data_IF_582626688156
#
_entry.id   IF_582626688156
#
_cell.length_a   1.000
_cell.length_b   1.000
_cell.length_c   1.000
_cell.angle_alpha   90.00
_cell.angle_beta   90.00
_cell.angle_gamma   90.00
#
_symmetry.space_group_name_H-M   'P 1'
#
loop_
_entity.id
_entity.type
_entity.pdbx_description
1 polymer ?
#
# COMPACT_ATOMS: atom_id res chain seq x y z
N UNK A 1 6.13 -17.20 -10.09
CA UNK A 1 5.69 -16.14 -9.48
C UNK A 1 5.15 -15.80 -11.08
N UNK A 2 3.62 -15.61 -10.65
CA UNK A 2 2.54 -14.41 -12.28
C UNK A 2 2.83 -13.13 -12.38
N UNK A 3 3.36 -13.21 -13.36
CA UNK A 3 3.80 -11.77 -13.86
C UNK A 3 2.21 -11.45 -14.52
N UNK A 4 1.91 -10.09 -13.75
CA UNK A 4 0.91 -9.44 -14.70
C UNK A 4 1.41 -9.32 -16.17
N UNK A 5 -0.18 -9.22 -16.99
CA UNK A 5 -0.08 -8.76 -18.25
C UNK A 5 -0.84 -7.32 -18.23
N UNK A 6 -0.77 -6.60 -19.22
CA UNK A 6 -1.76 -5.35 -19.32
C UNK A 6 -1.35 -5.69 -20.72
N UNK A 7 -2.21 -4.44 -21.46
CA UNK A 7 -1.72 -4.15 -22.42
C UNK A 7 -1.25 -2.74 -22.77
N UNK A 8 -0.63 -2.19 -23.54
CA UNK A 8 0.01 -1.04 -23.43
C UNK A 8 0.35 0.00 -24.57
N UNK A 9 -0.45 1.35 -24.87
CA UNK A 9 -0.23 2.43 -26.30
C UNK A 9 0.95 2.69 -25.84
N UNK A 10 1.03 3.24 -27.33
CA UNK A 10 2.48 4.21 -27.49
C UNK A 10 1.75 5.61 -27.86
N UNK A 11 2.62 6.35 -28.46
CA UNK A 11 2.12 7.81 -28.62
C UNK A 11 1.72 7.84 -30.32
N UNK A 12 1.61 6.69 -31.15
CA UNK A 12 1.08 6.73 -31.98
C UNK A 12 0.08 5.56 -32.52
N UNK A 13 -0.33 5.14 -30.73
CA UNK A 13 -1.89 4.05 -30.74
C UNK A 13 -1.15 2.58 -31.28
N UNK A 14 0.06 2.13 -31.45
CA UNK A 14 0.51 1.10 -31.48
C UNK A 14 0.47 0.39 -30.05
N UNK A 15 -0.02 -0.84 -29.55
CA UNK A 15 0.01 -1.29 -28.42
C UNK A 15 0.46 -2.85 -28.58
N UNK A 16 0.81 -3.26 -27.78
CA UNK A 16 1.32 -4.57 -27.07
C UNK A 16 1.13 -5.18 -25.83
N UNK A 17 1.19 -6.66 -25.91
CA UNK A 17 0.72 -7.11 -24.68
C UNK A 17 2.38 -7.30 -23.77
N UNK A 18 2.06 -6.66 -22.71
CA UNK A 18 3.67 -6.14 -21.52
C UNK A 18 3.37 -7.23 -20.23
N UNK A 19 4.33 -7.23 -20.11
CA UNK A 19 4.75 -8.22 -18.19
C UNK A 19 5.13 -6.96 -17.52
N UNK A 20 3.87 -6.17 -16.49
CA UNK A 20 4.82 -5.91 -15.54
C UNK A 20 5.36 -6.97 -14.26
N UNK A 21 6.42 -6.55 -14.23
CA UNK A 21 7.52 -6.85 -13.15
C UNK A 21 8.14 -5.97 -12.09
N UNK A 22 7.17 -6.60 -10.78
CA UNK A 22 7.60 -5.51 -9.24
C UNK A 22 8.92 -5.75 -9.34
N UNK A 23 9.53 -4.32 -8.55
CA UNK A 23 11.01 -4.43 -8.60
C UNK A 23 11.34 -5.26 -7.00
N UNK A 24 12.10 -6.38 -7.00
CA UNK A 24 12.34 -6.95 -5.94
C UNK A 24 12.32 -5.91 -5.18
N UNK A 25 12.25 -6.34 -3.70
CA UNK A 25 13.04 -5.29 -2.63
C UNK A 25 13.77 -6.31 -2.00
N UNK A 26 15.18 -5.96 -1.97
CA UNK A 26 16.00 -6.89 -1.07
C UNK A 26 15.58 -7.19 -0.15
N UNK A 27 15.97 -8.20 0.48
CA UNK A 27 15.18 -8.84 1.62
C UNK A 27 15.01 -7.82 2.41
N UNK A 28 13.91 -7.54 3.46
CA UNK A 28 13.12 -6.66 4.28
C UNK A 28 14.64 -6.99 5.37
N UNK A 29 14.51 -6.02 6.46
CA UNK A 29 15.31 -6.37 7.51
C UNK A 29 15.08 -7.64 8.35
N UNK A 30 15.85 -8.35 8.13
CA UNK A 30 15.94 -9.40 9.67
C UNK A 30 16.28 -8.84 10.97
N UNK A 31 15.66 -9.56 11.99
CA UNK A 31 16.14 -8.93 13.46
C UNK A 31 16.31 -10.16 13.84
N UNK A 32 17.55 -9.97 14.73
CA UNK A 32 18.36 -10.78 15.28
C UNK A 32 18.90 -10.92 16.80
N UNK A 33 19.03 -11.29 17.66
CA UNK A 33 19.76 -11.30 18.89
C UNK A 33 21.19 -10.77 19.01
N UNK A 34 21.38 -10.91 20.18
CA UNK A 34 22.93 -10.43 20.25
C UNK A 34 24.14 -11.25 19.94
N UNK A 35 23.24 -12.98 19.36
CA UNK A 35 23.76 -13.99 19.35
C UNK A 35 23.70 -14.31 17.87
N UNK A 36 23.03 -13.45 17.02
CA UNK A 36 22.75 -14.04 15.71
C UNK A 36 21.46 -14.72 15.47
N UNK A 37 20.70 -15.43 16.13
CA UNK A 37 19.94 -15.98 16.17
C UNK A 37 18.36 -15.54 15.39
N UNK A 38 17.75 -15.78 14.89
CA UNK A 38 16.63 -14.86 14.04
C UNK A 38 15.70 -14.62 15.08
N UNK A 39 14.99 -13.08 15.16
CA UNK A 39 13.85 -12.57 15.88
C UNK A 39 12.76 -13.43 15.45
N UNK A 40 12.04 -14.27 16.42
CA UNK A 40 10.75 -14.38 16.15
C UNK A 40 9.45 -13.44 16.96
N UNK A 41 8.80 -12.85 15.94
CA UNK A 41 7.57 -11.74 16.25
C UNK A 41 6.53 -13.58 16.56
N UNK A 42 5.75 -13.39 17.80
CA UNK A 42 5.09 -13.96 18.29
C UNK A 42 3.78 -13.33 19.55
N UNK A 43 2.88 -13.47 19.16
CA UNK A 43 1.60 -13.19 19.64
C UNK A 43 1.34 -14.18 21.32
N UNK A 44 1.22 -12.99 22.49
CA UNK A 44 1.19 -13.45 23.60
C UNK A 44 0.23 -13.09 24.79
N UNK A 45 -0.42 -13.84 25.44
CA UNK A 45 -1.33 -13.34 26.43
C UNK A 45 -1.46 -12.54 27.35
N UNK A 46 -1.51 -11.31 27.18
CA UNK A 46 -1.45 -9.95 28.05
C UNK A 46 -2.35 -10.07 29.42
N UNK A 47 -3.31 -11.03 29.28
CA UNK A 47 -4.37 -10.84 30.40
C UNK A 47 -5.57 -11.39 29.31
N UNK A 48 -6.46 -11.61 30.71
CA UNK A 48 -7.69 -12.22 30.34
C UNK A 48 -9.03 -11.33 30.64
N UNK A 49 -10.48 -11.92 30.44
CA UNK A 49 -11.02 -11.10 31.01
C UNK A 49 -11.76 -10.73 32.44
N UNK A 50 -11.26 -12.02 33.09
CA UNK A 50 -11.16 -11.61 34.61
C UNK A 50 -9.73 -11.21 34.97
N UNK A 51 -8.92 -11.04 33.99
CA UNK A 51 -7.77 -9.76 34.97
C UNK A 51 -7.86 -8.43 34.11
N UNK A 52 -9.26 -7.88 33.38
CA UNK A 52 -9.18 -6.81 32.53
C UNK A 52 -9.42 -6.09 33.99
N UNK A 53 -9.09 -4.74 33.33
CA UNK A 53 -9.22 -3.08 34.24
C UNK A 53 -10.85 -2.95 34.55
N UNK A 54 -11.60 -3.61 33.43
CA UNK A 54 -13.19 -3.19 33.89
C UNK A 54 -13.65 -4.33 34.90
N UNK A 55 -12.77 -5.65 35.20
CA UNK A 55 -12.88 -6.56 36.56
C UNK A 55 -13.04 -5.82 37.46
N UNK A 56 -11.56 -5.04 37.40
CA UNK A 56 -10.73 -4.59 38.48
C UNK A 56 -11.54 -3.66 39.29
N UNK A 57 -12.53 -2.39 38.28
CA UNK A 57 -12.79 -1.77 38.50
C UNK A 57 -14.24 -2.20 39.36
N UNK A 58 -15.02 -3.00 38.72
CA UNK A 58 -16.19 -3.99 39.48
C UNK A 58 -15.90 -4.59 40.52
N UNK A 59 -14.74 -5.23 40.81
CA UNK A 59 -14.80 -5.98 41.82
C UNK A 59 -14.14 -5.17 43.44
N UNK A 60 -13.53 -3.91 43.04
CA UNK A 60 -13.20 -3.04 43.83
C UNK A 60 -13.45 -1.62 43.17
N UNK A 61 -14.42 -0.90 44.14
CA UNK A 61 -15.31 0.33 43.42
C UNK A 61 -14.59 1.69 43.81
N UNK A 62 -13.23 1.35 44.00
CA UNK A 62 -12.45 2.30 45.12
C UNK A 62 -11.15 2.25 44.16
N UNK A 63 -10.60 3.65 43.73
CA UNK A 63 -9.04 3.27 43.38
C UNK A 63 -8.09 3.07 44.60
N UNK A 64 -8.17 3.30 45.78
CA UNK A 64 -7.53 2.86 46.93
C UNK A 64 -7.21 1.65 47.04
N UNK A 65 -8.88 0.80 47.17
CA UNK A 65 -8.79 -0.53 47.31
C UNK A 65 -7.93 -1.01 46.17
N UNK A 66 -8.08 -0.71 44.98
CA UNK A 66 -7.50 -1.38 43.52
C UNK A 66 -5.94 -1.53 43.73
N UNK A 67 -5.23 -0.18 44.31
CA UNK A 67 -3.91 0.21 44.57
C UNK A 67 -3.70 -0.78 45.90
N UNK A 68 -4.15 -1.07 46.79
CA UNK A 68 -3.95 -2.41 47.91
C UNK A 68 -4.01 -3.57 47.11
N UNK A 69 -5.29 -4.23 46.32
CA UNK A 69 -4.94 -5.45 45.80
C UNK A 69 -3.67 -5.28 45.14
N UNK A 70 -3.39 -4.11 43.95
CA UNK A 70 -1.90 -4.38 43.15
C UNK A 70 -0.74 -4.55 44.07
N UNK A 71 -0.80 -3.57 45.61
CA UNK A 71 0.28 -4.13 46.17
C UNK A 71 0.39 -5.36 46.80
N UNK A 72 -0.43 -5.96 46.95
CA UNK A 72 -0.97 -7.32 47.91
C UNK A 72 -0.81 -8.71 46.99
N UNK A 73 -0.61 -8.36 45.52
CA UNK A 73 -0.19 -9.08 44.68
C UNK A 73 -0.50 -8.76 42.71
N UNK A 74 -0.88 -9.91 42.37
CA UNK A 74 -0.97 -9.16 40.78
C UNK A 74 -2.09 -9.72 40.18
N UNK A 75 -3.75 -9.01 40.66
CA UNK A 75 -4.68 -9.21 40.00
C UNK A 75 -5.53 -9.26 38.89
N UNK A 76 -4.41 -8.35 38.09
CA UNK A 76 -4.78 -8.17 36.57
C UNK A 76 -3.63 -8.87 36.14
N UNK A 77 -2.87 -10.34 36.40
CA UNK A 77 -2.14 -11.73 35.59
C UNK A 77 -2.46 -12.69 35.90
N UNK A 78 -3.04 -13.50 35.40
CA UNK A 78 -3.38 -14.84 35.68
C UNK A 78 -2.33 -15.48 35.22
N UNK A 79 -1.22 -16.07 36.50
CA UNK A 79 0.31 -16.25 36.11
C UNK A 79 0.44 -17.38 35.49
N UNK A 80 -0.92 -18.55 35.01
CA UNK A 80 -1.28 -19.80 34.50
C UNK A 80 -1.26 -19.11 32.98
N UNK A 81 -1.49 -18.26 32.62
CA UNK A 81 -2.25 -18.03 31.00
C UNK A 81 -1.23 -16.67 30.55
N UNK A 82 -0.54 -15.65 31.51
CA UNK A 82 0.17 -14.61 30.81
C UNK A 82 1.72 -14.87 30.61
N UNK A 83 1.54 -14.59 29.25
CA UNK A 83 3.01 -14.67 28.32
C UNK A 83 2.60 -16.02 27.78
N UNK A 84 1.91 -16.72 27.87
CA UNK A 84 1.74 -17.87 27.21
C UNK A 84 1.82 -18.07 25.54
N UNK A 85 2.00 -18.32 24.86
CA UNK A 85 2.52 -17.67 23.14
C UNK A 85 1.27 -18.62 22.43
N UNK A 86 0.11 -17.52 21.96
CA UNK A 86 -1.06 -18.23 21.25
C UNK A 86 -0.41 -18.55 19.78
N UNK A 87 -1.43 -19.31 19.10
CA UNK A 87 -1.39 -19.69 17.69
C UNK A 87 -1.85 -18.30 16.86
N UNK A 88 -2.36 -18.96 15.47
CA UNK A 88 -3.62 -18.46 14.58
C UNK A 88 -4.88 -17.91 15.74
N UNK A 89 -5.20 -16.40 15.63
CA UNK A 89 -6.53 -15.84 16.44
C UNK A 89 -7.05 -15.27 15.57
N UNK A 90 -7.91 -15.36 16.06
CA UNK A 90 -9.68 -14.13 15.48
C UNK A 90 -9.41 -13.54 16.29
N UNK A 91 -9.69 -12.26 15.83
CA UNK A 91 -10.26 -10.80 16.45
C UNK A 91 -11.91 -10.87 16.20
N UNK A 92 -12.62 -10.29 17.63
CA UNK A 92 -13.66 -10.56 17.75
C UNK A 92 -13.65 -9.43 18.62
N UNK A 93 -14.66 -8.40 17.97
CA UNK A 93 -14.64 -6.91 18.70
C UNK A 93 -15.82 -7.52 19.83
N UNK A 94 -15.99 -6.27 20.59
CA UNK A 94 -17.39 -6.33 21.73
C UNK A 94 -17.41 -5.14 21.82
N UNK A 95 -19.11 -5.10 22.52
CA UNK A 95 -19.37 -3.99 23.11
C UNK A 95 -19.41 -3.59 23.96
N UNK A 96 -19.71 -2.38 24.87
CA UNK A 96 -19.51 -2.16 26.35
C UNK A 96 -19.82 -2.73 27.51
N UNK A 97 -20.80 -3.93 26.87
CA UNK A 97 -21.39 -4.81 27.74
C UNK A 97 -20.72 -5.96 27.55
N UNK A 98 -19.42 -6.26 26.93
CA UNK A 98 -18.65 -7.67 26.65
C UNK A 98 -19.16 -8.53 25.07
N UNK A 99 -20.29 -8.19 24.71
CA UNK A 99 -21.32 -8.94 23.75
C UNK A 99 -20.50 -9.13 22.68
N UNK A 100 -19.97 -9.95 21.64
CA UNK A 100 -19.63 -10.41 20.53
C UNK A 100 -20.71 -9.03 19.34
N UNK A 101 -19.45 -7.75 18.44
CA UNK A 101 -20.30 -7.47 17.64
C UNK A 101 -20.18 -8.42 16.01
N UNK A 102 -21.46 -8.95 15.91
CA UNK A 102 -21.63 -9.70 14.86
C UNK A 102 -21.52 -9.18 13.04
N UNK A 103 -21.71 -7.27 12.99
CA UNK A 103 -21.40 -7.03 11.98
C UNK A 103 -20.84 -5.46 11.80
N UNK A 104 -19.55 -5.75 11.32
CA UNK A 104 -19.15 -4.20 11.13
C UNK A 104 -19.73 -3.64 9.72
N UNK A 105 -20.17 -2.21 9.78
CA UNK A 105 -20.22 -1.53 8.66
C UNK A 105 -18.89 -1.10 8.41
N UNK A 106 -18.07 -1.21 7.36
CA UNK A 106 -16.80 -0.05 7.04
C UNK A 106 -17.23 1.14 6.73
N UNK A 107 -16.58 2.09 6.75
CA UNK A 107 -16.76 3.22 6.66
C UNK A 107 -15.39 4.00 6.08
N UNK A 108 -15.19 4.60 5.27
CA UNK A 108 -14.29 5.40 4.87
C UNK A 108 -13.92 7.06 5.36
N UNK A 109 -13.03 6.88 6.41
CA UNK A 109 -13.23 8.62 6.78
C UNK A 109 -12.03 9.05 6.50
N UNK A 110 -11.86 10.66 6.19
CA UNK A 110 -10.87 11.30 5.07
C UNK A 110 -10.36 12.06 6.73
N UNK A 111 -9.36 11.99 6.56
CA UNK A 111 -8.57 13.27 7.78
C UNK A 111 -7.62 13.77 6.92
N UNK A 112 -7.70 15.16 7.12
CA UNK A 112 -7.10 16.75 6.74
C UNK A 112 -5.60 16.06 7.07
N UNK A 113 -4.57 17.29 7.00
CA UNK A 113 -3.35 17.01 7.17
C UNK A 113 -2.84 17.14 8.98
N UNK A 114 -3.56 18.23 9.21
CA UNK A 114 -3.72 18.00 10.91
C UNK A 114 -4.71 17.25 11.93
N UNK A 115 -5.11 16.03 10.68
CA UNK A 115 -5.93 14.59 11.63
C UNK A 115 -7.64 15.13 12.19
N UNK A 116 -8.14 16.29 11.15
CA UNK A 116 -9.53 16.28 11.44
C UNK A 116 -10.36 15.57 10.55
N UNK A 117 -11.15 15.15 10.81
CA UNK A 117 -12.18 14.37 9.71
C UNK A 117 -12.50 15.64 9.01
N UNK A 118 -12.67 15.69 7.43
CA UNK A 118 -13.03 16.35 6.31
C UNK A 118 -14.08 15.26 5.73
N UNK A 119 -14.33 13.87 5.81
CA UNK A 119 -15.54 13.30 4.85
C UNK A 119 -15.94 11.88 5.60
N UNK A 120 -16.93 11.13 5.87
CA UNK A 120 -17.55 9.91 6.17
C UNK A 120 -18.36 9.60 5.45
N UNK A 121 -18.11 8.44 4.81
CA UNK A 121 -19.14 7.64 3.59
C UNK A 121 -18.95 6.05 3.60
N UNK A 122 -19.56 5.65 2.99
CA UNK A 122 -19.90 3.89 2.83
C UNK A 122 -18.29 3.74 1.34
N UNK A 123 -17.74 2.81 1.57
CA UNK A 123 -16.60 2.38 0.71
C UNK A 123 -17.73 2.08 -0.43
N UNK A 124 -16.93 2.93 -1.60
CA UNK A 124 -17.12 2.48 -3.02
C UNK A 124 -16.24 1.22 -3.64
N UNK A 125 -16.85 0.03 -3.49
CA UNK A 125 -16.10 -0.91 -4.99
C UNK A 125 -15.54 -0.50 -5.90
N UNK A 126 -14.02 -0.30 -5.93
CA UNK A 126 -13.71 0.06 -7.03
C UNK A 126 -13.01 -1.26 -7.98
N UNK A 127 -13.12 -1.44 -9.56
CA UNK A 127 -12.48 -2.61 -9.77
C UNK A 127 -11.16 -1.58 -10.32
N UNK A 128 -10.24 -3.21 -10.05
CA UNK A 128 -8.93 -2.85 -10.78
C UNK A 128 -8.78 -2.47 -12.69
N UNK A 129 -8.18 -1.97 -12.40
CA UNK A 129 -8.51 -1.20 -14.55
C UNK A 129 -7.01 -1.41 -15.80
N UNK A 130 -6.24 -2.39 -14.46
CA UNK A 130 -5.00 -2.57 -15.01
C UNK A 130 -5.51 -4.26 -15.92
N UNK A 131 -6.48 -4.74 -17.12
CA UNK A 131 -6.73 -5.58 -17.45
C UNK A 131 -6.19 -5.97 -18.68
N UNK A 132 -6.32 -6.75 -19.24
CA UNK A 132 -5.19 -7.43 -20.37
C UNK A 132 -7.17 -7.22 -21.36
N UNK A 133 -7.81 -6.49 -21.48
CA UNK A 133 -8.94 -5.90 -22.36
C UNK A 133 -8.54 -4.60 -22.32
N UNK A 134 -7.87 -4.09 -21.88
CA UNK A 134 -8.35 -2.25 -21.67
C UNK A 134 -6.84 -1.96 -21.33
N UNK A 135 -5.95 -1.55 -21.94
CA UNK A 135 -4.54 -0.42 -22.00
C UNK A 135 -5.11 0.68 -21.45
N UNK A 136 -3.98 0.78 -20.76
CA UNK A 136 -3.27 2.26 -20.86
C UNK A 136 -3.44 3.09 -21.47
N UNK A 137 -3.75 4.15 -21.32
CA UNK A 137 -3.54 4.98 -22.76
C UNK A 137 -2.56 5.88 -22.34
N UNK A 138 -1.62 6.22 -23.37
CA UNK A 138 -0.73 7.49 -23.53
C UNK A 138 -1.72 8.86 -23.85
N UNK A 139 -1.69 9.40 -22.57
CA UNK A 139 -2.35 11.27 -22.53
C UNK A 139 -2.02 12.01 -23.36
N UNK A 140 -0.55 11.68 -23.99
CA UNK A 140 -0.39 12.94 -25.24
C UNK A 140 0.63 13.76 -24.65
N UNK A 141 0.47 13.51 -22.98
CA UNK A 141 1.37 14.50 -22.39
C UNK A 141 2.70 14.19 -21.72
N UNK A 142 3.95 14.92 -21.56
CA UNK A 142 4.86 14.56 -21.51
C UNK A 142 5.67 15.58 -20.39
N UNK A 143 6.29 14.98 -19.03
CA UNK A 143 6.59 15.36 -18.14
C UNK A 143 8.14 15.89 -18.25
N UNK A 144 8.74 16.76 -17.78
CA UNK A 144 10.93 16.67 -17.43
C UNK A 144 10.40 15.57 -16.27
N UNK A 145 11.75 15.44 -15.62
CA UNK A 145 12.21 14.72 -14.68
C UNK A 145 12.07 15.09 -13.99
N UNK A 146 12.43 16.64 -13.76
CA UNK A 146 12.89 17.34 -13.00
C UNK A 146 11.46 18.29 -12.30
N UNK A 147 10.23 18.16 -13.56
CA UNK A 147 9.18 18.55 -12.64
C UNK A 147 8.27 17.48 -12.31
N UNK A 148 8.61 16.04 -12.96
CA UNK A 148 8.05 15.17 -11.76
C UNK A 148 8.14 14.69 -10.99
N UNK A 149 9.41 14.71 -9.89
CA UNK A 149 9.63 14.80 -8.62
C UNK A 149 9.72 15.56 -8.35
N UNK A 150 9.32 16.88 -8.50
CA UNK A 150 9.02 18.41 -7.64
C UNK A 150 7.19 17.68 -7.40
N UNK A 151 6.93 17.32 -8.26
CA UNK A 151 4.95 17.72 -8.27
C UNK A 151 4.58 16.28 -7.40
N UNK A 152 5.50 15.13 -7.36
CA UNK A 152 4.74 13.87 -7.53
C UNK A 152 5.59 13.20 -6.56
N UNK A 153 4.91 12.02 -5.31
CA UNK A 153 5.44 11.66 -4.54
C UNK A 153 5.56 9.94 -5.41
N UNK A 154 6.70 9.73 -5.78
CA UNK A 154 6.46 8.01 -6.32
C UNK A 154 6.24 7.14 -5.67
N UNK A 155 5.48 6.04 -5.20
CA UNK A 155 5.48 5.33 -4.34
C UNK A 155 5.72 3.65 -4.82
N UNK A 156 5.48 3.46 -6.18
CA UNK A 156 5.68 2.26 -6.50
C UNK A 156 6.28 2.29 -7.51
N UNK A 157 6.75 1.43 -8.43
CA UNK A 157 7.38 1.32 -9.57
C UNK A 157 7.68 -0.57 -10.05
N UNK A 158 6.86 -0.02 -11.45
CA UNK A 158 6.72 -1.73 -12.44
C UNK A 158 8.10 -1.64 -13.42
N UNK A 159 8.69 -2.47 -13.59
CA UNK A 159 9.34 -2.84 -14.74
C UNK A 159 8.65 -3.33 -16.14
N UNK A 160 8.13 -2.97 -16.86
CA UNK A 160 7.57 -3.26 -18.33
C UNK A 160 8.59 -4.22 -19.08
N UNK A 161 7.94 -5.64 -19.35
CA UNK A 161 9.06 -6.54 -20.21
C UNK A 161 8.23 -7.15 -21.43
N UNK A 162 8.85 -6.95 -22.06
CA UNK A 162 8.62 -8.43 -23.41
C UNK A 162 7.79 -9.97 -22.97
N UNK A 163 7.65 -10.44 -23.58
CA UNK A 163 7.05 -11.79 -23.64
C UNK A 163 7.60 -12.50 -24.94
N UNK A 164 8.36 -11.79 -25.88
CA UNK A 164 8.58 -12.00 -27.72
C UNK A 164 9.06 -11.15 -27.71
N UNK A 165 9.48 -11.47 -29.39
CA UNK A 165 10.21 -10.47 -30.07
C UNK A 165 9.58 -9.33 -30.69
N UNK A 166 8.67 -9.30 -30.91
CA UNK A 166 7.96 -8.26 -31.59
C UNK A 166 7.15 -7.40 -30.68
N UNK A 167 7.15 -7.84 -29.42
CA UNK A 167 6.85 -7.03 -27.68
C UNK A 167 8.38 -6.22 -28.12
N UNK A 168 9.50 -6.95 -28.01
CA UNK A 168 10.49 -6.17 -27.66
C UNK A 168 11.05 -5.24 -28.32
N UNK A 169 10.66 -5.05 -29.94
CA UNK A 169 11.03 -3.87 -30.91
C UNK A 169 9.70 -2.88 -30.28
N UNK A 170 8.87 -3.75 -29.83
CA UNK A 170 8.02 -2.09 -29.98
C UNK A 170 8.98 -1.36 -28.69
N UNK A 171 8.78 -1.88 -27.23
CA UNK A 171 8.81 -1.53 -26.28
C UNK A 171 10.43 -0.78 -26.38
N UNK A 172 11.28 -1.61 -27.04
CA UNK A 172 12.89 -0.52 -27.38
C UNK A 172 12.87 0.40 -28.20
N UNK A 173 11.86 0.47 -29.04
CA UNK A 173 11.35 1.68 -29.67
C UNK A 173 10.84 2.88 -29.04
N UNK A 174 10.08 2.51 -28.36
CA UNK A 174 9.08 3.48 -26.85
C UNK A 174 9.95 3.95 -25.95
N UNK A 175 11.04 3.20 -25.45
CA UNK A 175 11.87 3.49 -24.39
C UNK A 175 12.99 4.55 -25.13
N UNK A 176 13.38 4.05 -26.60
CA UNK A 176 14.51 4.92 -27.35
C UNK A 176 13.47 6.31 -27.76
N UNK A 177 12.59 6.84 -27.69
CA UNK A 177 11.44 7.65 -27.98
C UNK A 177 11.71 8.53 -26.32
N UNK A 178 11.47 7.77 -25.60
CA UNK A 178 11.24 8.59 -24.09
C UNK A 178 12.54 9.06 -23.55
N UNK A 179 13.76 7.82 -23.85
CA UNK A 179 15.00 8.75 -23.55
C UNK A 179 15.50 10.11 -24.21
N UNK A 180 15.31 10.14 -25.65
CA UNK A 180 15.34 11.67 -26.68
C UNK A 180 14.62 12.41 -26.34
N UNK A 181 13.47 11.99 -25.65
CA UNK A 181 12.94 13.54 -25.51
C UNK A 181 13.20 13.74 -24.01
N UNK A 182 13.82 12.81 -23.29
CA UNK A 182 14.22 12.83 -21.68
C UNK A 182 12.74 13.62 -20.53
N UNK A 183 12.20 12.66 -21.43
CA UNK A 183 10.58 12.95 -20.09
C UNK A 183 9.97 11.84 -20.00
N UNK A 184 9.19 11.84 -19.02
CA UNK A 184 7.94 10.97 -18.69
C UNK A 184 6.75 10.95 -19.54
N UNK A 185 6.53 10.04 -20.05
CA UNK A 185 4.81 10.02 -20.79
C UNK A 185 4.20 9.57 -19.08
N UNK A 186 3.22 10.69 -19.57
CA UNK A 186 2.10 9.94 -18.57
C UNK A 186 0.78 9.27 -18.99
N UNK A 187 0.41 7.97 -18.57
CA UNK A 187 -0.20 6.98 -19.13
C UNK A 187 -1.24 7.12 -17.85
N UNK A 188 -2.65 6.49 -18.30
CA UNK A 188 -3.75 6.45 -17.70
C UNK A 188 -4.75 5.68 -18.37
N UNK A 189 -6.43 5.31 -17.55
CA UNK A 189 -6.53 4.79 -17.77
C UNK A 189 -8.09 6.02 -18.88
N UNK A 190 -8.80 5.14 -19.43
CA UNK A 190 -10.20 6.07 -20.10
C UNK A 190 -9.59 6.52 -21.48
N UNK A 191 -10.32 6.91 -22.57
CA UNK A 191 -9.92 7.40 -23.74
C UNK A 191 -8.98 8.01 -24.19
N UNK A 192 -8.61 8.88 -23.25
CA UNK A 192 -7.51 9.99 -23.33
C UNK A 192 -6.76 9.61 -22.44
N UNK A 193 -6.25 8.91 -21.76
CA UNK A 193 -5.26 8.56 -20.38
C UNK A 193 -5.15 9.32 -19.34
N UNK A 194 -6.50 9.95 -19.12
CA UNK A 194 -6.29 10.98 -17.85
C UNK A 194 -6.79 10.32 -16.53
N UNK A 195 -7.78 9.17 -16.94
CA UNK A 195 -7.91 8.54 -16.09
C UNK A 195 -6.86 7.70 -14.65
N UNK A 196 -6.82 7.69 -13.49
CA UNK A 196 -5.99 6.78 -12.98
C UNK A 196 -6.00 5.24 -13.33
N UNK A 197 -5.12 4.92 -12.52
CA UNK A 197 -4.43 3.55 -13.07
C UNK A 197 -5.05 3.04 -11.84
N UNK A 198 -5.59 1.78 -11.70
CA UNK A 198 -6.29 1.41 -10.34
C UNK A 198 -5.96 -0.53 -10.36
N UNK A 199 -4.17 -0.66 -9.53
CA UNK A 199 -4.22 -2.11 -9.50
C UNK A 199 -4.24 -3.11 -9.46
N UNK A 200 -5.47 -2.98 -8.66
CA UNK A 200 -6.13 -4.36 -8.13
C UNK A 200 -7.38 -3.42 -7.37
N UNK A 201 -8.30 -4.52 -6.86
CA UNK A 201 -9.99 -3.97 -6.55
C UNK A 201 -9.30 -3.52 -4.92
N UNK A 202 -10.64 -2.23 -5.17
CA UNK A 202 -10.30 -1.39 -4.05
C UNK A 202 -8.65 -0.62 -3.83
N UNK A 203 -7.74 -0.83 -4.33
CA UNK A 203 -6.45 0.04 -4.33
C UNK A 203 -6.81 1.49 -4.43
N UNK A 204 -5.55 1.84 -4.01
CA UNK A 204 -5.78 3.68 -4.00
C UNK A 204 -5.29 4.25 -5.71
N UNK A 205 -6.22 4.96 -6.07
CA UNK A 205 -5.67 5.27 -7.85
C UNK A 205 -4.54 5.88 -7.78
N UNK A 206 -4.01 5.87 -8.71
CA UNK A 206 -2.62 5.90 -8.80
C UNK A 206 -2.40 6.70 -10.10
N UNK A 207 -1.46 7.95 -10.74
CA UNK A 207 -0.74 7.93 -11.73
C UNK A 207 0.17 7.41 -12.54
N UNK A 208 0.14 7.27 -13.34
CA UNK A 208 1.29 6.49 -14.27
C UNK A 208 2.01 7.23 -14.99
N UNK A 209 3.29 7.24 -15.14
CA UNK A 209 4.78 7.68 -15.51
C UNK A 209 5.48 6.87 -16.27
N UNK A 210 5.64 6.73 -17.58
CA UNK A 210 6.24 5.67 -17.96
C UNK A 210 7.71 6.65 -18.56
N UNK A 211 8.77 6.06 -18.02
CA UNK A 211 10.43 6.15 -18.29
C UNK A 211 10.81 5.21 -19.27
N UNK A 212 11.35 5.50 -20.25
CA UNK A 212 12.56 4.65 -20.98
C UNK A 212 14.06 5.02 -21.09
N UNK A 213 14.86 4.07 -21.27
CA UNK A 213 16.47 4.37 -21.25
C UNK A 213 16.73 2.89 -22.25
N UNK A 214 17.82 3.08 -23.35
CA UNK A 214 18.31 2.49 -23.97
C UNK A 214 19.94 2.22 -24.19
N UNK A 215 20.21 1.07 -24.56
CA UNK A 215 21.64 1.12 -23.97
C UNK A 215 21.88 -0.21 -24.85
N UNK A 216 22.58 -0.16 -26.40
CA UNK A 216 21.87 -1.06 -27.76
C UNK A 216 21.25 -1.20 -27.68
N UNK A 217 21.33 -2.76 -28.57
CA UNK A 217 20.04 -3.39 -28.02
C UNK A 217 19.26 -3.78 -26.71
N UNK A 218 19.92 -3.18 -25.91
CA UNK A 218 18.81 -3.38 -24.72
C UNK A 218 17.98 -2.63 -24.46
N UNK A 219 17.10 -2.13 -23.80
CA UNK A 219 15.86 -1.38 -23.11
C UNK A 219 15.61 -1.55 -21.53
N UNK A 220 15.12 -0.14 -21.17
CA UNK A 220 14.83 -0.15 -19.49
C UNK A 220 13.64 0.54 -19.70
N UNK A 221 12.49 0.13 -19.56
CA UNK A 221 10.96 0.45 -19.50
C UNK A 221 10.41 0.53 -18.18
N UNK A 222 10.28 1.37 -17.27
CA UNK A 222 9.68 1.49 -15.75
C UNK A 222 8.50 2.12 -15.86
N UNK A 223 7.17 2.03 -15.36
CA UNK A 223 6.09 2.39 -14.81
C UNK A 223 6.06 3.07 -13.64
N UNK A 224 5.95 4.40 -13.52
CA UNK A 224 6.59 4.48 -11.83
C UNK A 224 4.71 5.30 -11.69
N UNK A 225 4.27 4.72 -10.21
CA UNK A 225 3.12 5.29 -10.41
C UNK A 225 3.24 6.19 -8.78
N UNK A 226 2.46 7.32 -9.18
CA UNK A 226 2.25 8.08 -7.72
C UNK A 226 0.77 8.45 -7.10
N UNK A 227 0.41 7.96 -6.06
CA UNK A 227 -0.43 8.17 -5.44
C UNK A 227 -1.26 9.57 -4.69
N UNK A 228 0.23 10.85 -4.97
CA UNK A 228 -0.20 11.70 -3.90
C UNK A 228 0.61 13.09 -5.12
N UNK A 229 -0.13 13.73 -4.93
CA UNK A 229 0.76 15.38 -5.69
C UNK A 229 1.24 16.26 -4.32
N UNK A 230 3.02 16.26 -4.82
CA UNK A 230 3.28 16.91 -3.72
C UNK A 230 2.63 18.22 -3.61
N UNK A 231 2.41 19.10 -2.45
CA UNK A 231 1.54 20.20 -2.19
C UNK A 231 3.13 20.76 -1.72
N UNK A 232 3.40 22.62 -2.10
CA UNK A 232 4.73 23.39 -1.53
C UNK A 232 3.99 23.59 0.48
N UNK A 233 5.44 23.15 0.96
CA UNK A 233 4.98 23.64 2.31
C UNK A 233 3.93 25.11 2.76
N UNK A 234 3.51 24.71 3.19
CA UNK A 234 2.77 26.03 3.65
C UNK A 234 3.64 26.74 4.33
N UNK A 235 4.10 27.71 4.43
CA UNK A 235 4.75 29.05 5.41
C UNK A 235 4.28 28.63 6.87
N UNK A 236 5.62 28.62 7.72
CA UNK A 236 4.97 28.46 9.37
C UNK A 236 4.56 30.22 9.70
N UNK A 237 3.65 30.25 9.56
CA UNK A 237 3.22 31.52 10.77
C UNK A 237 4.09 31.64 11.61
#
# INVERSE_FOLDING_TARGET
MNQRRIWLADHRGRNAVVALVARRRDGGVQYADAQGAPARFCRVVKGTEATAWERLRTEHSDPELIARALLAGDPEADVETVGRAVGPCDRVFVDGQGKPLYSARPVDVLYDADGRETDRSEPVETPANLVPETPPVWSGRLLSRDEAVRRYAFTRAWQVRHTNALEHDFLHGLAEYLEQQNRLALVGSGPRGTGPLITERNATPMKGFLEGRTRGDRYLLVLHLAAFELRPPQEAS
#
